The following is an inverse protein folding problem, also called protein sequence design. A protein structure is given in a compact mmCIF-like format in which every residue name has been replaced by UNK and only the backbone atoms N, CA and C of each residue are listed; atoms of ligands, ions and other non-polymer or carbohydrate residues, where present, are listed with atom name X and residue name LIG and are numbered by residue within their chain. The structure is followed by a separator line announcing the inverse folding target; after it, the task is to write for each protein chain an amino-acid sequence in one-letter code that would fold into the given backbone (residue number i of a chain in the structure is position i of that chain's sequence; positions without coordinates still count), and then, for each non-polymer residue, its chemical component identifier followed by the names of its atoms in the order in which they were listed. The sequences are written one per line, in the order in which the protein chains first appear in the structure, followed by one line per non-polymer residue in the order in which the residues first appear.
data_IF_770613580854
#
_entry.id   IF_770613580854
#
_cell.length_a   1.000
_cell.length_b   1.000
_cell.length_c   1.000
_cell.angle_alpha   90.00
_cell.angle_beta   90.00
_cell.angle_gamma   90.00
#
_symmetry.space_group_name_H-M   'P 1'
#
loop_
_entity.id
_entity.type
_entity.pdbx_description
1 polymer ?
#
# COMPACT_ATOMS: atom_id res chain seq x y z
N UNK A 1 -12.55 -22.31 -31.03
CA UNK A 1 -11.50 -22.33 -30.47
C UNK A 1 -11.63 -20.86 -29.69
N UNK A 2 -12.24 -21.09 -28.33
CA UNK A 2 -11.84 -20.21 -27.03
C UNK A 2 -11.22 -20.11 -26.23
N UNK A 3 -9.99 -19.22 -26.26
CA UNK A 3 -8.82 -19.25 -25.54
C UNK A 3 -9.24 -18.53 -24.10
N UNK A 4 -9.77 -19.46 -22.91
CA UNK A 4 -9.83 -19.35 -22.00
C UNK A 4 -8.43 -18.22 -21.11
N UNK A 5 -8.64 -17.39 -20.86
CA UNK A 5 -7.79 -16.58 -20.35
C UNK A 5 -7.37 -17.37 -18.40
N UNK A 6 -5.96 -17.64 -18.52
CA UNK A 6 -5.69 -17.74 -17.26
C UNK A 6 -6.04 -16.55 -16.65
N UNK A 7 -6.81 -16.72 -15.25
CA UNK A 7 -7.35 -15.65 -14.41
C UNK A 7 -6.13 -15.91 -13.50
N UNK A 8 -4.88 -15.37 -13.63
CA UNK A 8 -3.52 -15.23 -12.15
C UNK A 8 -4.68 -14.52 -11.69
N UNK A 9 -4.89 -15.07 -10.47
CA UNK A 9 -5.85 -14.30 -9.06
C UNK A 9 -4.32 -14.71 -7.92
N UNK A 10 -3.33 -13.50 -8.24
CA UNK A 10 -2.01 -13.49 -7.63
C UNK A 10 -2.70 -12.62 -6.42
N UNK A 11 -2.77 -12.62 -5.87
CA UNK A 11 -3.22 -11.66 -4.39
C UNK A 11 -2.14 -10.41 -4.27
N UNK A 12 -2.74 -9.51 -5.21
CA UNK A 12 -2.47 -8.13 -5.15
C UNK A 12 -2.68 -7.22 -3.79
N UNK A 13 -1.99 -6.11 -4.02
CA UNK A 13 -2.39 -4.87 -3.28
C UNK A 13 -3.74 -4.59 -3.30
N UNK A 14 -4.98 -4.31 -2.20
CA UNK A 14 -6.13 -3.91 -2.44
C UNK A 14 -5.79 -2.39 -2.17
N UNK A 15 -6.31 -1.92 -2.98
CA UNK A 15 -6.54 -0.17 -2.94
C UNK A 15 -7.85 0.23 -3.37
N UNK A 16 -7.96 1.41 -2.70
CA UNK A 16 -9.50 2.07 -2.47
C UNK A 16 -9.21 3.81 -2.71
N UNK A 17 -9.72 3.85 -3.57
CA UNK A 17 -9.91 5.44 -4.00
C UNK A 17 -11.07 5.97 -2.95
N UNK A 18 -9.73 7.58 -2.47
CA UNK A 18 -11.22 8.77 -1.45
C UNK A 18 -11.26 9.93 -3.10
N UNK A 19 -12.96 10.20 -3.11
CA UNK A 19 -12.96 10.85 -3.97
C UNK A 19 -12.36 11.11 -5.67
N UNK A 20 -11.57 12.42 -5.92
CA UNK A 20 -10.48 12.36 -6.66
C UNK A 20 -9.81 11.51 -7.63
N UNK A 21 -9.38 11.37 -8.03
CA UNK A 21 -8.31 10.32 -9.11
C UNK A 21 -6.92 11.00 -8.89
N UNK A 22 -6.64 10.93 -8.93
CA UNK A 22 -4.89 11.38 -8.74
C UNK A 22 -3.66 10.45 -10.25
N UNK A 23 -3.43 11.38 -10.73
CA UNK A 23 -1.81 10.35 -11.45
C UNK A 23 -0.81 9.68 -10.71
N UNK A 24 -0.65 8.89 -11.00
CA UNK A 24 0.21 7.65 -10.67
C UNK A 24 1.50 8.03 -9.86
N UNK A 25 2.19 7.94 -8.97
CA UNK A 25 3.34 8.19 -8.53
C UNK A 25 4.39 6.74 -9.32
N UNK A 26 5.35 6.96 -8.45
CA UNK A 26 6.47 6.29 -9.08
C UNK A 26 6.56 4.92 -7.39
N UNK A 27 6.63 4.19 -7.20
CA UNK A 27 6.87 3.56 -6.40
C UNK A 27 7.88 3.90 -5.19
N UNK A 28 9.41 3.95 -5.43
CA UNK A 28 10.09 4.53 -5.08
C UNK A 28 9.89 5.84 -4.05
N UNK A 29 8.91 7.09 -5.51
CA UNK A 29 9.17 8.22 -4.51
C UNK A 29 7.98 8.14 -3.21
N UNK A 30 7.05 6.84 -2.99
CA UNK A 30 6.27 7.25 -1.90
C UNK A 30 6.66 6.89 -0.65
N UNK A 31 6.83 7.38 0.31
CA UNK A 31 7.53 7.47 1.76
C UNK A 31 6.26 6.46 2.46
N UNK A 32 6.83 5.56 3.30
CA UNK A 32 6.01 5.09 4.40
C UNK A 32 6.34 5.79 5.66
N UNK A 33 4.84 6.42 6.48
CA UNK A 33 4.90 6.67 7.80
C UNK A 33 4.33 5.52 8.74
N UNK A 34 4.95 5.90 9.85
CA UNK A 34 3.93 4.90 11.02
C UNK A 34 3.21 5.86 11.83
N UNK A 35 3.21 7.18 11.83
CA UNK A 35 1.80 7.95 12.00
C UNK A 35 1.38 9.29 11.55
N UNK A 36 0.48 9.85 11.36
CA UNK A 36 0.56 10.99 10.23
C UNK A 36 1.52 12.01 10.61
N UNK A 37 1.56 12.62 9.07
CA UNK A 37 2.70 13.95 9.44
C UNK A 37 2.13 15.25 9.96
N UNK A 38 3.02 15.61 10.50
CA UNK A 38 1.88 17.20 11.07
C UNK A 38 1.87 17.97 9.83
N UNK A 39 2.48 17.90 8.18
CA UNK A 39 1.88 18.92 7.53
C UNK A 39 0.87 18.67 6.95
N UNK A 40 0.19 19.67 6.21
CA UNK A 40 -1.05 19.76 5.98
C UNK A 40 -1.07 18.73 4.81
N UNK A 41 -1.97 17.46 4.63
CA UNK A 41 -2.04 16.50 3.45
C UNK A 41 -3.56 16.32 3.29
N UNK A 42 -3.76 15.69 2.47
CA UNK A 42 -5.45 15.10 1.79
C UNK A 42 -5.06 13.73 1.99
N UNK A 43 -6.12 12.97 2.45
CA UNK A 43 -6.42 11.50 2.32
C UNK A 43 -7.64 11.00 1.14
N UNK A 44 -6.10 10.27 0.38
CA UNK A 44 -6.51 10.07 -1.53
C UNK A 44 -7.14 8.73 -1.46
N UNK A 45 -7.12 7.94 -0.73
CA UNK A 45 -7.21 6.47 -0.40
C UNK A 45 -6.90 5.63 1.00
N UNK A 46 -7.13 4.44 0.69
CA UNK A 46 -6.51 3.55 1.76
C UNK A 46 -6.10 1.81 0.58
N UNK A 47 -5.27 1.76 1.22
CA UNK A 47 -4.72 0.65 1.01
C UNK A 47 -4.30 -0.29 1.86
N UNK A 48 -4.91 -1.78 1.40
CA UNK A 48 -4.46 -2.85 2.05
C UNK A 48 -3.85 -3.91 1.34
N UNK A 49 -2.15 -4.31 2.22
CA UNK A 49 -1.48 -4.92 1.41
C UNK A 49 -0.89 -6.47 2.62
N UNK A 50 -1.26 -8.10 1.69
CA UNK A 50 -0.36 -8.69 2.37
C UNK A 50 0.44 -9.15 2.20
N UNK A 51 1.75 -9.37 3.18
CA UNK A 51 3.18 -9.69 2.83
C UNK A 51 3.07 -11.00 3.69
N UNK A 52 3.47 -12.11 2.76
CA UNK A 52 4.41 -12.97 3.06
C UNK A 52 6.15 -13.56 3.17
N UNK A 53 6.48 -13.34 4.45
CA UNK A 53 8.08 -13.78 4.43
C UNK A 53 8.36 -14.97 4.52
N UNK A 54 9.46 -15.43 3.99
CA UNK A 54 10.25 -16.94 4.12
C UNK A 54 10.82 -16.68 5.32
N UNK A 55 11.25 -17.73 6.03
CA UNK A 55 12.36 -17.97 7.32
C UNK A 55 11.04 -18.49 8.33
N UNK A 56 11.85 -17.86 9.73
CA UNK A 56 11.59 -18.70 10.95
C UNK A 56 10.74 -17.22 11.91
N UNK A 57 11.20 -16.44 11.37
CA UNK A 57 10.84 -15.00 11.95
C UNK A 57 9.55 -14.55 11.59
N UNK A 58 8.65 -13.94 12.24
CA UNK A 58 7.69 -13.42 12.01
C UNK A 58 7.50 -12.39 10.83
N UNK A 59 6.72 -11.80 10.37
CA UNK A 59 6.57 -10.47 9.86
C UNK A 59 6.47 -9.22 10.05
N UNK A 60 7.12 -8.57 9.74
CA UNK A 60 6.63 -7.63 10.76
C UNK A 60 6.46 -6.19 9.40
N UNK A 61 6.03 -4.91 9.78
CA UNK A 61 5.67 -4.13 8.95
C UNK A 61 6.72 -3.41 7.58
N UNK A 62 7.76 -3.36 8.15
CA UNK A 62 9.29 -3.20 7.26
C UNK A 62 9.21 -4.14 6.37
N UNK A 63 8.68 -5.40 6.24
CA UNK A 63 8.95 -6.36 5.22
C UNK A 63 7.55 -6.14 4.22
N UNK A 64 6.92 -5.45 4.41
CA UNK A 64 5.68 -4.94 3.39
C UNK A 64 6.00 -3.81 3.07
N UNK A 65 6.77 -2.73 2.76
CA UNK A 65 7.02 -1.59 3.04
C UNK A 65 6.86 -1.33 1.06
N UNK A 66 7.54 -2.11 0.31
CA UNK A 66 7.69 -2.63 -0.97
C UNK A 66 5.99 -2.16 -1.31
N UNK A 67 5.59 -3.32 -0.90
CA UNK A 67 3.60 -3.32 -1.60
C UNK A 67 3.02 -2.20 -0.76
N UNK A 68 3.20 -1.72 -0.52
CA UNK A 68 3.07 -0.23 0.24
C UNK A 68 3.31 1.00 -0.63
N UNK A 69 4.47 0.81 -0.49
CA UNK A 69 4.98 2.19 -1.69
C UNK A 69 4.33 1.96 -3.03
N UNK A 70 4.34 0.18 -3.61
CA UNK A 70 3.06 0.21 -5.08
C UNK A 70 2.12 0.53 -5.31
N UNK A 71 1.57 0.16 -3.53
CA UNK A 71 0.08 0.09 -3.70
C UNK A 71 -0.84 1.99 -3.54
N UNK A 72 0.51 2.74 -3.01
CA UNK A 72 0.00 3.82 -2.26
C UNK A 72 0.65 4.65 -4.21
N UNK A 73 2.13 4.61 -4.69
CA UNK A 73 1.78 4.46 -6.18
C UNK A 73 0.58 4.57 -7.19
N UNK A 74 0.18 3.38 -6.90
CA UNK A 74 -1.62 2.95 -7.67
C UNK A 74 -2.30 4.37 -7.62
N UNK A 75 -2.41 4.73 -6.06
CA UNK A 75 -3.52 5.97 -5.86
C UNK A 75 -2.63 7.21 -5.98
N UNK A 76 -1.50 7.67 -6.76
CA UNK A 76 -1.06 8.56 -7.16
C UNK A 76 -0.38 9.36 -5.73
N UNK A 77 -0.42 8.66 -4.67
CA UNK A 77 0.38 8.88 -3.01
C UNK A 77 1.54 9.61 -3.42
N UNK A 78 2.08 10.40 -2.36
CA UNK A 78 3.51 11.12 -2.04
C UNK A 78 3.78 9.48 -0.55
N UNK A 79 2.93 9.78 0.35
CA UNK A 79 2.83 8.75 1.44
C UNK A 79 2.11 7.87 1.50
N UNK A 80 1.86 6.54 2.18
CA UNK A 80 1.29 5.73 2.79
C UNK A 80 1.23 5.89 4.02
N UNK A 81 0.44 6.35 5.09
CA UNK A 81 0.81 6.37 6.94
C UNK A 81 -0.13 5.08 7.24
N UNK A 82 0.78 4.08 7.95
CA UNK A 82 0.60 2.46 8.31
C UNK A 82 -0.60 3.21 9.27
N UNK A 83 -1.83 2.51 9.34
CA UNK A 83 -2.63 2.48 10.54
C UNK A 83 -3.25 1.54 11.35
N UNK A 84 -3.04 0.23 10.65
CA UNK A 84 -3.22 -1.04 11.37
C UNK A 84 -2.26 -2.06 10.72
N UNK A 85 -1.81 -3.30 11.67
CA UNK A 85 -1.21 -4.24 11.35
C UNK A 85 -1.59 -5.36 11.69
N UNK A 86 -2.08 -6.44 11.28
CA UNK A 86 -2.34 -7.85 11.48
C UNK A 86 -1.60 -8.92 11.36
N UNK A 87 -0.75 -9.74 11.87
CA UNK A 87 -0.16 -11.06 11.55
C UNK A 87 -1.36 -12.31 11.45
N UNK A 88 -1.30 -12.18 10.44
CA UNK A 88 -2.58 -13.42 10.14
C UNK A 88 -2.09 -14.94 10.39
N UNK A 89 -1.28 -14.94 10.22
CA UNK A 89 -0.32 -16.00 10.70
C UNK A 89 0.98 -15.70 10.93
N UNK A 90 2.11 -16.79 11.38
CA UNK A 90 2.93 -16.75 11.67
C UNK A 90 4.33 -16.71 10.80
N UNK A 91 3.68 -16.79 9.72
CA UNK A 91 4.30 -16.04 8.04
C UNK A 91 3.32 -15.02 6.84
N UNK A 92 2.70 -14.45 7.74
CA UNK A 92 1.72 -13.70 6.47
C UNK A 92 1.28 -12.20 7.52
N UNK A 93 1.92 -11.14 7.39
CA UNK A 93 0.83 -9.96 7.85
C UNK A 93 0.32 -9.18 6.65
N UNK A 94 -0.66 -8.36 7.41
CA UNK A 94 -1.46 -7.84 6.58
C UNK A 94 -1.17 -5.95 7.12
N UNK A 95 -1.16 -5.04 6.54
CA UNK A 95 -0.88 -3.79 6.78
C UNK A 95 -1.78 -3.03 6.24
N UNK A 96 -2.84 -2.05 7.08
CA UNK A 96 -3.61 -1.26 6.09
C UNK A 96 -2.86 -0.11 6.38
N UNK A 97 -3.02 1.03 5.25
CA UNK A 97 -2.79 2.15 5.28
C UNK A 97 -3.21 3.27 4.85
N UNK A 98 -3.57 4.10 5.02
CA UNK A 98 -3.79 5.83 4.40
C UNK A 98 -3.01 6.18 3.33
N UNK A 99 -3.64 6.28 2.43
CA UNK A 99 -2.51 7.21 0.86
C UNK A 99 -2.98 8.53 1.24
N UNK A 100 -1.77 8.83 1.20
CA UNK A 100 -1.77 10.71 1.13
C UNK A 100 -1.43 11.56 -0.01
N UNK A 101 -1.47 12.82 -0.03
CA UNK A 101 -0.59 13.85 -0.39
C UNK A 101 -0.50 15.08 -0.52
N UNK A 102 0.21 15.37 -0.61
CA UNK A 102 0.63 16.68 0.02
C UNK A 102 -0.02 17.68 -0.99
N UNK A 103 -0.33 18.52 -0.85
CA UNK A 103 -1.09 19.94 -1.66
C UNK A 103 0.25 20.59 -2.18
N UNK A 104 1.26 20.76 -1.94
CA UNK A 104 2.43 21.90 -1.94
C UNK A 104 3.27 20.96 -2.98
N UNK A 105 2.93 19.41 -3.19
CA UNK A 105 3.98 18.61 -4.31
C UNK A 105 3.52 18.83 -4.89
N UNK A 106 3.99 19.01 -6.60
CA UNK A 106 3.35 18.54 -7.69
C UNK A 106 2.88 17.06 -8.14
#
# INVERSE_FOLDING_TARGET
MALIAMLAACGGPQVRHYGEHYPQTLPGEVEVFYSFPHEEHIKIGAVDVKRYKFGFSKPTVYDAVEKLQKAGAELGAHAVVVVDSQNIDDRVIRVSGEAIRWPSKP
#
